data_IF_705941558757
#
_entry.id   IF_705941558757
#
_cell.length_a   1.000
_cell.length_b   1.000
_cell.length_c   1.000
_cell.angle_alpha   90.00
_cell.angle_beta   90.00
_cell.angle_gamma   90.00
#
_symmetry.space_group_name_H-M   'P 1'
#
loop_
_entity.id
_entity.type
_entity.pdbx_description
1 polymer ?
#
# COMPACT_ATOMS: atom_id res chain seq x y z
N UNK A 1 13.44 1.28 -14.62
CA UNK A 1 12.54 0.25 -14.47
C UNK A 1 12.16 0.53 -13.31
N UNK A 2 11.05 0.29 -12.86
CA UNK A 2 10.57 -0.08 -11.58
C UNK A 2 10.02 -1.72 -11.64
N UNK A 3 11.32 -2.50 -11.35
CA UNK A 3 11.24 -3.95 -11.19
C UNK A 3 10.65 -4.78 -9.99
N UNK A 4 10.02 -3.91 -9.42
CA UNK A 4 8.81 -4.35 -8.62
C UNK A 4 7.61 -4.87 -8.73
N UNK A 5 7.12 -5.76 -8.41
CA UNK A 5 6.09 -6.56 -8.74
C UNK A 5 5.44 -7.09 -7.29
N UNK A 6 3.83 -6.87 -7.46
CA UNK A 6 3.06 -7.26 -6.52
C UNK A 6 2.65 -8.86 -6.71
N UNK A 7 2.82 -9.92 -5.41
CA UNK A 7 2.07 -10.78 -5.27
C UNK A 7 0.74 -10.64 -4.97
N UNK A 8 -0.17 -11.20 -5.91
CA UNK A 8 -1.97 -11.26 -5.30
C UNK A 8 -2.04 -12.56 -4.82
N UNK A 9 -3.23 -12.53 -3.91
CA UNK A 9 -3.71 -13.45 -3.01
C UNK A 9 -3.68 -14.68 -4.04
N UNK A 10 -4.18 -14.58 -5.24
CA UNK A 10 -4.13 -15.87 -6.04
C UNK A 10 -2.97 -16.17 -6.50
N UNK A 11 -1.97 -15.40 -6.21
CA UNK A 11 -0.61 -15.83 -7.10
C UNK A 11 -0.61 -14.98 -8.10
N UNK A 12 -0.75 -14.10 -8.51
CA UNK A 12 -0.54 -13.75 -9.72
C UNK A 12 0.52 -12.70 -9.67
N UNK A 13 1.12 -12.06 -10.54
CA UNK A 13 1.92 -11.02 -10.12
C UNK A 13 1.10 -9.74 -11.18
N UNK A 14 1.31 -8.72 -10.67
CA UNK A 14 0.74 -7.12 -11.32
C UNK A 14 2.28 -6.26 -10.91
N UNK A 15 2.50 -5.25 -12.28
CA UNK A 15 3.26 -4.42 -11.69
C UNK A 15 3.18 -3.23 -10.44
N UNK A 16 3.99 -3.06 -9.49
CA UNK A 16 3.73 -1.80 -8.60
C UNK A 16 3.08 -0.77 -9.27
N UNK A 17 2.42 -0.02 -8.82
CA UNK A 17 1.71 1.03 -8.84
C UNK A 17 1.17 1.93 -7.69
N UNK A 18 1.83 3.16 -7.77
CA UNK A 18 1.81 4.05 -6.39
C UNK A 18 0.36 4.79 -6.38
N UNK A 19 -0.14 4.73 -8.14
CA UNK A 19 -1.67 5.46 -8.18
C UNK A 19 -2.45 4.25 -7.51
N UNK A 20 -2.32 3.07 -7.42
CA UNK A 20 -3.16 2.13 -7.14
C UNK A 20 -3.17 2.38 -5.51
N UNK A 21 -2.12 2.73 -4.74
CA UNK A 21 -1.93 2.69 -3.45
C UNK A 21 -2.69 3.67 -3.06
N UNK A 22 -2.24 5.31 -3.56
CA UNK A 22 -3.02 6.62 -3.16
C UNK A 22 -4.37 6.31 -3.21
N UNK A 23 -4.61 5.41 -4.20
CA UNK A 23 -6.20 5.72 -4.30
C UNK A 23 -6.63 4.75 -3.48
N UNK A 24 -6.17 3.68 -3.08
CA UNK A 24 -6.91 2.67 -2.12
C UNK A 24 -6.99 3.46 -0.30
N UNK A 25 -5.76 4.28 -0.52
CA UNK A 25 -5.70 4.90 0.77
C UNK A 25 -6.29 6.50 1.25
N UNK A 26 -6.68 7.04 0.28
CA UNK A 26 -7.15 7.94 0.32
C UNK A 26 -9.25 7.56 -0.09
N UNK A 27 -9.55 6.11 -0.53
CA UNK A 27 -10.72 5.83 0.15
C UNK A 27 -11.08 5.68 1.24
N UNK A 28 -9.71 5.37 2.09
CA UNK A 28 -10.10 5.09 3.87
C UNK A 28 -10.31 6.62 4.43
N UNK A 29 -10.59 7.45 3.73
CA UNK A 29 -10.55 9.08 4.21
C UNK A 29 -9.06 9.84 4.25
N UNK A 30 -8.35 9.44 3.90
CA UNK A 30 -6.81 10.02 4.22
C UNK A 30 -6.95 10.94 2.86
N UNK A 31 -6.78 12.08 3.41
CA UNK A 31 -6.23 13.59 2.41
C UNK A 31 -4.97 13.17 0.95
N UNK A 32 -5.31 13.94 0.15
CA UNK A 32 -4.71 13.33 -1.08
C UNK A 32 -3.38 13.70 -1.12
N UNK A 33 -2.70 14.68 -0.32
CA UNK A 33 -1.60 14.86 0.17
C UNK A 33 -0.60 14.17 0.94
N UNK A 34 -1.42 13.55 1.88
CA UNK A 34 -0.93 12.76 2.68
C UNK A 34 -1.00 11.39 2.12
N UNK A 35 -1.73 10.79 1.78
CA UNK A 35 -1.64 9.87 0.53
C UNK A 35 -1.08 9.47 -0.11
N UNK A 36 -0.46 10.42 -0.73
CA UNK A 36 1.23 10.63 -1.82
C UNK A 36 2.23 10.62 -1.02
N UNK A 37 2.20 11.04 0.08
CA UNK A 37 3.49 10.86 1.05
C UNK A 37 3.44 9.50 1.83
N UNK A 38 2.38 9.09 1.85
CA UNK A 38 2.31 7.39 2.50
C UNK A 38 3.19 6.70 1.52
N UNK A 39 2.26 6.81 0.43
CA UNK A 39 2.36 5.59 -0.42
C UNK A 39 3.91 5.57 -1.31
N UNK A 40 4.64 7.11 -1.28
CA UNK A 40 6.38 6.93 -2.05
C UNK A 40 7.06 6.28 -0.90
N UNK A 41 6.87 6.77 0.64
CA UNK A 41 7.59 6.14 1.57
C UNK A 41 7.01 4.95 1.70
N UNK A 42 5.87 4.18 1.10
CA UNK A 42 5.96 2.40 1.14
C UNK A 42 6.17 2.34 0.27
N UNK A 43 6.61 2.35 -0.82
CA UNK A 43 7.49 2.47 -2.18
C UNK A 43 8.97 2.27 -2.00
N UNK A 44 9.25 3.31 -1.09
CA UNK A 44 10.74 2.94 -0.68
C UNK A 44 10.90 2.21 0.47
N UNK A 45 10.29 1.51 1.27
CA UNK A 45 9.98 0.45 2.08
C UNK A 45 10.14 -0.94 0.89
N UNK A 46 8.93 -1.24 0.26
CA UNK A 46 8.73 -1.79 -0.59
C UNK A 46 9.81 -2.24 -1.28
N UNK A 47 11.14 -1.04 -1.98
CA UNK A 47 11.96 -1.64 -2.81
C UNK A 47 13.13 -2.54 -1.94
N UNK A 48 13.45 -1.99 -0.26
CA UNK A 48 14.28 -2.62 0.20
C UNK A 48 13.64 -3.87 0.69
N UNK A 49 12.09 -4.45 0.62
CA UNK A 49 11.50 -5.38 1.58
C UNK A 49 11.81 -6.49 0.11
N UNK A 50 11.46 -6.23 -1.04
CA UNK A 50 11.00 -6.86 -2.15
C UNK A 50 11.75 -8.22 -2.22
N UNK A 51 12.14 -9.42 -2.27
CA UNK A 51 12.58 -10.88 -2.54
C UNK A 51 12.46 -11.28 -3.64
N UNK A 52 14.00 -10.45 -4.46
CA UNK A 52 13.79 -10.70 -6.43
C UNK A 52 12.83 -9.93 -6.73
N UNK A 53 12.98 -8.77 -6.57
CA UNK A 53 11.86 -7.99 -6.84
C UNK A 53 10.05 -8.14 -6.52
N UNK A 54 9.90 -9.06 -5.39
CA UNK A 54 8.70 -9.52 -5.81
C UNK A 54 8.08 -8.98 -3.79
N UNK A 55 6.80 -8.57 -3.94
CA UNK A 55 6.79 -8.58 -2.86
C UNK A 55 4.70 -9.07 -2.50
N UNK A 56 4.62 -9.42 -1.43
CA UNK A 56 3.00 -9.62 -1.03
C UNK A 56 2.52 -8.86 -0.72
N UNK A 57 1.28 -8.27 -1.84
CA UNK A 57 0.08 -7.62 -1.46
C UNK A 57 -0.71 -7.40 0.03
N UNK A 58 -0.64 -8.65 0.55
CA UNK A 58 -0.69 -8.24 2.40
C UNK A 58 0.22 -7.91 3.01
N UNK A 59 1.71 -8.01 2.95
CA UNK A 59 2.71 -7.20 3.46
C UNK A 59 2.64 -5.76 3.63
N UNK A 60 2.24 -5.35 1.93
CA UNK A 60 1.72 -4.08 1.22
C UNK A 60 0.84 -3.32 2.24
N UNK A 61 -0.60 -4.11 2.67
CA UNK A 61 -1.53 -4.17 3.41
C UNK A 61 -1.34 -3.18 4.58
N UNK A 62 -0.42 -4.56 5.15
CA UNK A 62 0.01 -5.02 6.82
C UNK A 62 0.66 -3.59 7.16
N UNK A 63 1.58 -2.94 6.13
CA UNK A 63 2.77 -1.42 6.20
C UNK A 63 1.48 -0.37 5.67
N UNK A 64 1.11 0.00 5.06
CA UNK A 64 -0.52 0.68 4.61
C UNK A 64 -0.66 1.24 6.40
N UNK A 65 -1.54 0.00 6.87
CA UNK A 65 -2.27 -0.12 8.33
C UNK A 65 -1.13 0.68 9.49
N UNK A 66 -0.04 0.08 9.78
CA UNK A 66 0.90 0.37 10.13
C UNK A 66 1.56 2.39 10.27
N UNK A 67 2.03 3.09 8.93
CA UNK A 67 1.85 4.26 8.53
C UNK A 67 0.33 5.12 8.74
N UNK A 68 -0.59 4.86 8.41
CA UNK A 68 -1.78 5.53 8.63
C UNK A 68 -1.94 5.36 9.95
N UNK A 69 -1.94 4.72 10.48
CA UNK A 69 -2.57 4.43 12.00
C UNK A 69 -1.24 5.44 13.32
N UNK A 70 -0.22 6.24 12.68
CA UNK A 70 0.57 7.03 13.37
C UNK A 70 -0.12 8.03 13.03
N UNK A 71 -0.52 8.89 12.13
CA UNK A 71 -1.30 9.98 11.46
C UNK A 71 -2.67 10.28 11.90
N UNK A 72 -3.48 9.05 10.94
CA UNK A 72 -5.01 8.78 10.76
C UNK A 72 -5.15 7.64 11.26
N UNK A 73 -5.88 7.21 12.88
CA UNK A 73 -5.85 5.81 13.51
C UNK A 73 -7.41 5.71 12.89
N UNK A 74 -8.39 6.49 13.00
CA UNK A 74 -9.56 5.88 12.76
C UNK A 74 -10.05 5.53 11.32
N UNK A 75 -8.85 6.34 10.01
CA UNK A 75 -8.88 5.82 8.70
C UNK A 75 -7.93 4.46 8.48
N UNK A 76 -7.34 4.30 9.59
CA UNK A 76 -6.08 3.23 9.54
C UNK A 76 -7.40 1.93 9.62
N UNK A 77 -8.44 1.88 10.74
CA UNK A 77 -9.24 0.95 11.10
C UNK A 77 -10.23 1.06 9.77
N UNK A 78 -10.28 2.12 9.03
CA UNK A 78 -11.80 2.29 7.71
C UNK A 78 -10.75 1.45 6.63
N UNK A 79 -9.47 1.34 6.52
CA UNK A 79 -8.73 0.97 5.41
C UNK A 79 -8.52 -0.96 5.57
N UNK A 80 -8.32 -1.12 7.00
CA UNK A 80 -8.17 -2.69 7.64
C UNK A 80 -9.35 -3.12 7.53
N UNK A 81 -10.60 -2.32 7.44
CA UNK A 81 -12.23 -2.82 7.20
C UNK A 81 -12.42 -2.97 5.83
N UNK A 82 -11.88 -2.81 4.87
CA UNK A 82 -12.31 -2.09 3.21
C UNK A 82 -12.02 -3.61 2.73
N UNK A 83 -13.11 -3.84 2.08
CA UNK A 83 -13.23 -5.18 1.23
C UNK A 83 -13.20 -4.53 0.03
N UNK A 84 -12.86 -4.51 -1.03
CA UNK A 84 -12.68 -4.35 -2.48
C UNK A 84 -14.08 -4.47 -3.06
N UNK A 85 -14.81 -3.76 -3.13
CA UNK A 85 -16.18 -4.44 -3.91
C UNK A 85 -15.79 -4.57 -5.45
#
# INVERSE_FOLDING_TARGET
>A
MNDLNVKKRDGKLEPWSVDKLVTAIGKAGVPIEAAQNFAKNIEGWAKGTAQKGVIASTEIRDKVIEFIKGEYPSQADNFQTFKKQ
#
